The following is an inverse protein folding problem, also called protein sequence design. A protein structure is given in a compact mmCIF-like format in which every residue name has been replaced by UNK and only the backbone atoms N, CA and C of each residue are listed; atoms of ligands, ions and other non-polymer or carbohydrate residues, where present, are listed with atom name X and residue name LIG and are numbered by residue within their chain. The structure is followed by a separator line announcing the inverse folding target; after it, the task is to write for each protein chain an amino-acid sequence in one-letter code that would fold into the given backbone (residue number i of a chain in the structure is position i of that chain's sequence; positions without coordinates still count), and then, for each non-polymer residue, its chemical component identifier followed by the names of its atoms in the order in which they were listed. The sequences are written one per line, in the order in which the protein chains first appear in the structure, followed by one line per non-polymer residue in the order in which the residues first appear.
data_IF_639515828613
#
_entry.id   IF_639515828613
#
_cell.length_a   1.000
_cell.length_b   1.000
_cell.length_c   1.000
_cell.angle_alpha   90.00
_cell.angle_beta   90.00
_cell.angle_gamma   90.00
#
_symmetry.space_group_name_H-M   'P 1'
#
loop_
_entity.id
_entity.type
_entity.pdbx_description
1 polymer ?
#
# COMPACT_ATOMS: atom_id res chain seq x y z
N UNK A 1 1.16 2.49 -7.71
CA UNK A 1 -0.51 2.49 -7.08
C UNK A 1 -0.89 1.70 -7.84
N UNK A 2 -1.34 2.87 -9.40
CA UNK A 2 -1.76 2.88 -10.37
C UNK A 2 -1.74 1.18 -11.23
N UNK A 3 -0.72 0.71 -11.31
CA UNK A 3 -0.34 -0.40 -12.15
C UNK A 3 -0.80 -1.67 -11.53
N UNK A 4 -0.95 -1.34 -9.96
CA UNK A 4 -1.42 -2.66 -8.75
C UNK A 4 -3.15 -2.97 -9.16
N UNK A 5 -3.79 -1.90 -9.65
CA UNK A 5 -5.27 -2.03 -10.09
C UNK A 5 -5.48 -3.26 -11.42
N UNK A 6 -4.38 -3.45 -12.04
CA UNK A 6 -4.38 -3.99 -12.81
C UNK A 6 -5.02 -5.54 -12.70
N UNK A 7 -4.26 -6.14 -11.46
CA UNK A 7 -5.09 -7.50 -11.05
C UNK A 7 -6.81 -7.34 -11.02
N UNK A 8 -6.74 -6.82 -9.90
CA UNK A 8 -8.22 -6.65 -9.80
C UNK A 8 -9.00 -6.05 -11.24
N UNK A 9 -8.76 -5.49 -11.85
CA UNK A 9 -9.28 -5.40 -13.02
C UNK A 9 -9.78 -6.44 -14.21
N UNK A 10 -8.53 -7.56 -13.65
CA UNK A 10 -8.58 -8.66 -14.81
C UNK A 10 -9.42 -9.77 -13.80
N UNK A 11 -9.33 -9.61 -12.59
CA UNK A 11 -10.47 -10.74 -11.54
C UNK A 11 -11.86 -10.28 -12.00
N UNK A 12 -12.01 -8.72 -11.89
CA UNK A 12 -13.82 -8.69 -12.29
C UNK A 12 -13.95 -9.04 -14.00
N UNK A 13 -13.34 -8.88 -14.41
CA UNK A 13 -13.11 -9.39 -15.59
C UNK A 13 -13.52 -10.95 -16.06
N UNK A 14 -13.16 -11.62 -15.20
CA UNK A 14 -13.30 -13.33 -15.34
C UNK A 14 -14.60 -14.06 -14.63
N UNK A 15 -14.58 -13.04 -13.54
CA UNK A 15 -15.95 -13.08 -12.58
C UNK A 15 -17.10 -12.81 -12.93
N UNK A 16 -17.04 -11.30 -14.09
CA UNK A 16 -18.22 -10.41 -13.86
C UNK A 16 -18.87 -9.94 -12.99
N UNK A 17 -18.48 -9.35 -12.25
CA UNK A 17 -18.91 -8.92 -10.83
C UNK A 17 -19.15 -7.93 -11.08
N UNK A 18 -19.54 -6.83 -12.25
CA UNK A 18 -19.54 -5.45 -12.41
C UNK A 18 -18.98 -4.46 -12.32
N UNK A 19 -17.55 -4.53 -11.11
CA UNK A 19 -16.87 -3.79 -10.85
C UNK A 19 -15.51 -2.98 -11.54
N UNK A 20 -15.38 -3.60 -13.25
CA UNK A 20 -15.08 -3.14 -14.28
C UNK A 20 -14.25 -1.69 -13.99
N UNK A 21 -15.85 -0.79 -14.20
CA UNK A 21 -15.63 -0.25 -14.40
C UNK A 21 -14.97 0.93 -12.80
N UNK A 22 -15.02 0.68 -11.90
CA UNK A 22 -14.83 1.26 -10.77
C UNK A 22 -13.55 1.34 -10.66
N UNK A 23 -12.41 -0.18 -10.68
CA UNK A 23 -11.23 -0.36 -11.17
C UNK A 23 -10.40 0.61 -12.33
N UNK A 24 -11.08 0.24 -13.44
CA UNK A 24 -10.69 1.18 -14.40
C UNK A 24 -10.66 2.85 -14.54
N UNK A 25 -12.17 3.19 -13.69
CA UNK A 25 -11.86 4.61 -13.28
C UNK A 25 -10.59 5.11 -12.55
N UNK A 26 -10.53 4.64 -11.42
CA UNK A 26 -9.79 4.55 -10.13
C UNK A 26 -7.92 4.29 -10.67
N UNK A 27 -8.29 3.23 -11.88
CA UNK A 27 -6.63 3.47 -12.57
C UNK A 27 -6.26 4.70 -13.13
N UNK A 28 -7.30 4.88 -13.77
CA UNK A 28 -7.55 6.28 -14.71
C UNK A 28 -6.60 8.02 -13.69
N UNK A 29 -7.62 7.60 -12.62
CA UNK A 29 -7.98 8.78 -11.89
C UNK A 29 -6.20 8.63 -11.55
N UNK A 30 -5.72 7.62 -10.83
CA UNK A 30 -4.69 7.56 -9.77
C UNK A 30 -3.53 7.57 -11.11
N UNK A 31 -3.47 7.21 -12.10
CA UNK A 31 -2.13 6.98 -13.26
C UNK A 31 -2.32 8.83 -13.64
N UNK A 32 -3.04 9.26 -13.52
CA UNK A 32 -3.41 10.74 -14.01
C UNK A 32 -2.95 11.90 -12.86
N UNK A 33 -3.09 11.97 -11.73
CA UNK A 33 -2.35 12.49 -10.20
C UNK A 33 -1.11 12.23 -10.64
N UNK A 34 -0.69 10.77 -10.73
CA UNK A 34 0.71 10.39 -10.20
C UNK A 34 1.80 11.07 -11.59
N UNK A 35 0.92 11.49 -12.70
CA UNK A 35 1.64 11.90 -13.95
C UNK A 35 1.69 13.12 -13.75
N UNK A 36 0.62 13.50 -13.03
CA UNK A 36 0.33 15.24 -12.91
C UNK A 36 1.61 15.93 -11.84
N UNK A 37 1.82 14.93 -10.75
CA UNK A 37 2.51 15.21 -9.74
C UNK A 37 4.42 15.18 -9.99
N UNK A 38 4.39 14.08 -10.82
CA UNK A 38 5.41 13.66 -11.11
C UNK A 38 6.44 14.47 -12.01
N UNK A 39 5.36 15.00 -13.31
CA UNK A 39 6.20 15.96 -14.42
C UNK A 39 6.64 17.38 -13.70
N UNK A 40 6.45 18.08 -12.83
CA UNK A 40 6.82 19.57 -12.41
C UNK A 40 8.38 18.69 -11.39
N UNK A 41 8.30 18.00 -10.87
CA UNK A 41 9.51 17.11 -10.10
C UNK A 41 10.39 16.50 -10.35
N UNK A 42 10.34 16.02 -11.52
CA UNK A 42 11.33 14.61 -12.36
C UNK A 42 12.53 15.49 -12.28
N UNK A 43 12.67 16.46 -12.92
CA UNK A 43 14.21 17.38 -12.88
C UNK A 43 15.30 18.00 -11.48
N UNK A 44 13.81 17.66 -10.50
CA UNK A 44 14.53 18.24 -9.18
C UNK A 44 15.15 17.54 -7.91
N UNK A 45 16.36 17.34 -7.78
CA UNK A 45 17.36 16.38 -7.29
C UNK A 45 18.03 17.26 -5.95
N UNK A 46 17.28 17.12 -4.78
CA UNK A 46 18.28 17.54 -3.39
C UNK A 46 18.32 16.36 -2.78
N UNK A 47 19.54 16.35 -1.91
CA UNK A 47 19.74 15.47 -0.65
C UNK A 47 18.28 15.22 0.37
N UNK A 48 18.40 13.91 0.42
CA UNK A 48 17.22 14.01 1.71
C UNK A 48 18.07 13.74 3.24
N UNK A 49 17.12 14.89 4.06
CA UNK A 49 17.90 14.68 5.26
C UNK A 49 16.81 13.85 6.21
N UNK A 50 17.88 13.12 7.08
CA UNK A 50 17.11 12.28 8.13
C UNK A 50 15.49 12.88 8.74
N UNK A 51 15.55 13.84 9.18
CA UNK A 51 14.05 14.34 9.12
C UNK A 51 13.04 14.74 7.86
N UNK A 52 13.80 15.06 6.72
CA UNK A 52 12.75 14.31 5.57
C UNK A 52 12.18 13.26 5.34
N UNK A 53 13.21 12.09 5.98
CA UNK A 53 12.97 10.59 5.89
C UNK A 53 11.49 10.11 6.53
N UNK A 54 11.58 10.84 7.85
CA UNK A 54 10.33 10.60 8.55
C UNK A 54 8.65 11.06 7.82
N UNK A 55 9.00 12.50 7.59
CA UNK A 55 8.18 12.91 7.13
C UNK A 55 8.14 12.74 5.56
N UNK A 56 8.46 11.84 4.45
CA UNK A 56 7.93 11.23 3.48
C UNK A 56 7.82 10.07 3.77
N UNK A 57 8.33 9.05 4.80
CA UNK A 57 7.78 8.18 5.14
C UNK A 57 5.87 7.30 5.59
N UNK A 58 6.13 8.88 6.40
CA UNK A 58 4.12 9.39 6.58
C UNK A 58 3.25 9.33 5.61
N UNK A 59 4.26 10.05 5.16
CA UNK A 59 3.14 11.09 4.13
C UNK A 59 3.10 9.97 2.91
N UNK A 60 3.74 8.40 2.92
CA UNK A 60 3.86 7.56 1.89
C UNK A 60 2.62 7.14 1.77
N UNK A 61 2.52 6.24 3.28
CA UNK A 61 1.04 5.70 3.85
C UNK A 61 -0.02 6.61 3.83
N UNK A 62 0.20 7.57 4.21
CA UNK A 62 -1.08 8.45 3.83
C UNK A 62 -1.80 8.62 2.81
N UNK A 63 -0.80 8.75 1.59
CA UNK A 63 -0.84 8.81 0.04
C UNK A 63 -1.66 7.52 -0.51
N UNK A 64 -0.53 6.64 0.21
CA UNK A 64 -0.92 5.51 -0.81
C UNK A 64 -2.58 5.04 0.02
N UNK A 65 -2.45 5.08 0.84
CA UNK A 65 -4.42 4.84 1.21
C UNK A 65 -5.11 5.28 0.82
N UNK A 66 -4.71 6.98 0.67
CA UNK A 66 -5.79 7.40 0.15
C UNK A 66 -5.89 7.19 -1.42
N UNK A 67 -4.97 6.66 -2.14
CA UNK A 67 -4.92 6.49 -3.85
C UNK A 67 -5.40 4.98 -3.62
N UNK A 68 -5.33 4.06 -2.68
CA UNK A 68 -5.57 2.53 -2.28
C UNK A 68 -7.23 2.47 -2.49
N UNK A 69 -8.06 3.88 -1.33
CA UNK A 69 -9.39 4.07 -0.52
C UNK A 69 -9.97 4.65 -2.27
N UNK A 70 -9.76 4.89 -3.05
CA UNK A 70 -10.70 5.37 -4.73
C UNK A 70 -11.46 4.35 -5.25
N UNK A 71 -10.42 3.22 -5.62
CA UNK A 71 -11.71 1.86 -6.38
C UNK A 71 -12.48 1.29 -5.12
N UNK A 72 -12.32 1.52 -3.75
CA UNK A 72 -13.75 0.99 -2.77
C UNK A 72 -14.78 2.08 -3.10
N UNK A 73 -14.20 3.26 -3.06
CA UNK A 73 -15.26 4.15 -3.35
C UNK A 73 -15.91 4.24 -4.11
N UNK A 74 -15.63 3.93 -5.53
CA UNK A 74 -15.91 3.96 -7.07
C UNK A 74 -17.02 3.00 -7.19
N UNK A 75 -16.11 1.60 -5.90
CA UNK A 75 -17.14 0.54 -6.01
C UNK A 75 -18.87 0.68 -5.72
N UNK A 76 -19.84 -0.09 -6.78
CA UNK A 76 -21.11 -0.12 -5.79
C UNK A 76 -21.20 -1.21 -5.05
N UNK A 77 -20.25 -1.76 -4.75
CA UNK A 77 -20.16 -3.15 -3.42
C UNK A 77 -19.04 -3.15 -2.78
N UNK A 78 -18.65 -2.58 -1.70
CA UNK A 78 -19.62 -2.29 -1.09
C UNK A 78 -19.78 -1.16 -1.88
N UNK A 79 -21.12 -0.48 -1.07
CA UNK A 79 -21.03 0.95 -1.62
C UNK A 79 -20.97 1.72 -0.23
N UNK A 80 -19.57 2.28 -0.18
CA UNK A 80 -18.73 2.43 0.85
C UNK A 80 -18.80 4.25 1.01
N UNK A 81 -19.01 5.21 1.61
CA UNK A 81 -18.62 6.67 2.13
C UNK A 81 -17.11 6.68 2.02
N UNK A 82 -16.74 7.73 1.70
CA UNK A 82 -15.08 8.00 1.37
C UNK A 82 -14.30 8.02 2.55
N UNK A 83 -14.75 8.25 4.19
CA UNK A 83 -14.58 7.59 5.40
C UNK A 83 -14.06 6.25 4.99
N UNK A 84 -14.94 5.42 5.56
CA UNK A 84 -14.92 4.03 5.63
C UNK A 84 -13.99 3.43 4.07
N UNK A 85 -14.33 3.65 2.92
CA UNK A 85 -13.32 3.39 2.29
C UNK A 85 -11.55 3.60 2.27
N UNK A 86 -11.36 4.75 2.52
CA UNK A 86 -9.72 5.16 3.21
C UNK A 86 -9.56 4.29 3.90
N UNK A 87 -10.31 4.31 5.79
CA UNK A 87 -10.30 3.20 6.83
C UNK A 87 -10.06 1.72 6.20
N UNK A 88 -10.68 1.10 5.21
CA UNK A 88 -10.44 0.20 4.83
C UNK A 88 -8.79 -0.31 4.34
N UNK A 89 -8.42 0.79 3.30
CA UNK A 89 -7.80 0.76 2.93
C UNK A 89 -6.17 1.33 3.45
N UNK A 90 -6.52 1.73 4.52
CA UNK A 90 -5.30 2.49 5.70
C UNK A 90 -5.09 0.76 5.95
N UNK A 91 -6.42 0.22 6.77
CA UNK A 91 -6.52 -0.92 7.56
C UNK A 91 -5.48 -1.59 7.05
N UNK A 92 -5.89 -2.01 5.73
CA UNK A 92 -5.70 -3.03 4.32
C UNK A 92 -3.66 -2.86 4.22
N UNK A 93 -3.19 -1.49 4.25
CA UNK A 93 -1.97 -1.21 3.69
C UNK A 93 -1.29 -1.27 5.17
N UNK A 94 -1.66 -1.19 6.64
CA UNK A 94 -1.48 -0.99 7.65
C UNK A 94 -1.23 -2.48 8.38
N UNK A 95 -1.88 -3.69 7.42
CA UNK A 95 -1.88 -4.97 7.92
C UNK A 95 -2.65 -5.16 9.20
N UNK A 96 -3.34 -4.09 9.80
CA UNK A 96 -4.47 -3.83 10.65
C UNK A 96 -5.52 -5.19 10.40
N UNK A 97 -6.01 -5.45 9.29
CA UNK A 97 -7.06 -5.84 9.28
C UNK A 97 -8.37 -5.79 9.94
N UNK A 98 -8.68 -4.81 10.68
CA UNK A 98 -9.84 -4.59 10.90
C UNK A 98 -10.57 -3.60 9.88
N UNK A 99 -11.85 -3.85 9.62
CA UNK A 99 -12.63 -3.66 8.77
C UNK A 99 -14.29 -2.81 9.29
N UNK A 100 -15.12 -2.12 8.60
CA UNK A 100 -16.19 -1.74 8.28
C UNK A 100 -17.28 -2.53 7.47
N UNK A 101 -16.65 -3.19 6.90
CA UNK A 101 -17.73 -3.72 5.95
C UNK A 101 -18.10 -5.13 6.54
N UNK A 102 -19.55 -4.96 6.55
CA UNK A 102 -20.03 -6.17 6.80
C UNK A 102 -20.45 -7.46 5.63
N UNK A 103 -20.81 -8.29 6.29
CA UNK A 103 -20.97 -9.34 4.88
C UNK A 103 -19.82 -9.86 3.91
N UNK A 104 -18.82 -9.52 4.05
CA UNK A 104 -17.66 -9.83 3.82
C UNK A 104 -17.80 -11.37 2.34
N UNK A 105 -18.40 -12.22 2.89
CA UNK A 105 -18.81 -13.57 1.86
C UNK A 105 -19.67 -13.20 0.51
N UNK A 106 -20.67 -11.87 0.58
CA UNK A 106 -21.43 -11.39 -0.12
C UNK A 106 -20.71 -10.62 -0.98
N UNK A 107 -19.56 -10.07 -0.59
CA UNK A 107 -18.56 -9.16 -1.66
C UNK A 107 -17.92 -9.87 -3.19
N UNK A 108 -18.08 -8.78 -4.31
CA UNK A 108 -17.63 -9.01 -5.41
C UNK A 108 -16.26 -9.85 -5.43
N UNK A 109 -15.97 -11.06 -6.05
CA UNK A 109 -14.63 -11.52 -5.94
C UNK A 109 -13.37 -10.70 -6.31
N UNK A 110 -13.62 -9.53 -7.11
CA UNK A 110 -12.46 -8.56 -7.38
C UNK A 110 -12.39 -7.51 -6.16
N UNK A 111 -12.90 -6.95 -5.48
CA UNK A 111 -13.26 -6.44 -4.10
C UNK A 111 -12.51 -6.87 -2.89
N UNK A 112 -13.06 -8.86 -3.05
CA UNK A 112 -12.03 -9.32 -2.12
C UNK A 112 -10.43 -9.58 -2.25
N UNK A 113 -10.16 -9.81 -3.66
CA UNK A 113 -8.95 -9.92 -4.28
C UNK A 113 -8.23 -8.62 -3.96
N UNK A 114 -9.06 -7.48 -4.28
CA UNK A 114 -8.42 -6.07 -4.11
C UNK A 114 -7.65 -5.42 -2.83
N UNK A 115 -8.62 -6.14 -1.95
CA UNK A 115 -8.44 -5.72 0.06
C UNK A 115 -7.72 -6.92 0.27
N UNK A 116 -7.44 -8.37 -0.13
CA UNK A 116 -5.50 -8.62 0.23
C UNK A 116 -4.97 -8.06 -0.18
N UNK A 117 -4.67 -8.05 -1.59
CA UNK A 117 -3.62 -7.59 -2.71
C UNK A 117 -3.22 -6.21 -1.95
N UNK A 118 -3.68 -4.98 -0.84
CA UNK A 118 -3.82 -4.16 -0.28
C UNK A 118 -2.69 -4.29 1.28
N UNK A 119 -2.97 -5.92 1.87
CA UNK A 119 -2.77 -5.93 3.00
C UNK A 119 -1.25 -6.87 2.43
N UNK A 120 -1.36 -7.36 1.19
CA UNK A 120 0.10 -7.93 0.86
C UNK A 120 1.27 -7.15 0.85
N UNK A 121 0.75 -6.13 -0.28
CA UNK A 121 1.41 -4.68 -0.51
C UNK A 121 2.17 -4.23 0.82
N UNK A 122 1.01 -4.07 1.96
CA UNK A 122 1.39 -3.22 2.98
C UNK A 122 2.44 -3.92 3.52
N UNK A 123 2.52 -5.53 3.89
CA UNK A 123 3.78 -6.24 4.24
C UNK A 123 5.18 -6.28 3.79
N UNK A 124 4.91 -6.07 2.41
CA UNK A 124 5.88 -6.35 1.87
C UNK A 124 6.63 -4.80 1.56
N UNK A 125 5.94 -3.54 1.68
CA UNK A 125 6.07 -2.11 1.31
C UNK A 125 6.99 -2.20 3.14
N UNK A 126 6.43 -2.92 4.07
CA UNK A 126 7.15 -2.14 5.50
C UNK A 126 8.21 -2.74 5.26
N UNK A 127 9.01 -4.19 4.99
CA UNK A 127 10.10 -4.83 4.89
C UNK A 127 10.87 -4.09 3.56
N UNK A 128 10.47 -3.29 2.75
CA UNK A 128 11.13 -2.57 1.78
C UNK A 128 11.72 -1.27 2.22
N UNK A 129 10.45 -0.93 3.16
CA UNK A 129 11.08 0.64 3.52
C UNK A 129 11.78 0.04 5.08
N UNK A 130 12.30 -0.83 5.46
CA UNK A 130 13.19 -1.07 6.81
C UNK A 130 14.53 -1.66 6.23
N UNK A 131 14.45 -2.01 5.10
CA UNK A 131 15.75 -2.66 4.32
C UNK A 131 16.33 -1.66 3.14
N UNK A 132 15.70 -1.31 2.54
CA UNK A 132 15.85 -0.09 1.46
C UNK A 132 16.20 1.42 1.59
N UNK A 133 14.98 2.06 2.86
CA UNK A 133 15.32 3.35 3.28
C UNK A 133 16.11 3.28 4.45
N UNK A 134 15.83 2.72 5.49
CA UNK A 134 16.24 3.19 6.44
C UNK A 134 18.22 3.22 7.02
N UNK A 135 18.29 2.50 6.28
CA UNK A 135 19.87 2.16 6.02
C UNK A 135 20.21 3.37 5.07
N UNK A 136 19.82 4.03 4.23
CA UNK A 136 20.16 5.29 3.47
C UNK A 136 19.99 6.77 4.08
N UNK A 137 19.17 6.33 4.89
CA UNK A 137 18.93 7.86 5.93
C UNK A 137 20.07 7.47 7.34
N UNK A 138 21.06 6.56 7.47
CA UNK A 138 22.02 6.76 8.94
C UNK A 138 21.41 6.11 9.74
N UNK A 139 19.61 5.80 10.41
CA UNK A 139 19.11 5.02 10.72
C UNK A 139 19.51 4.05 10.76
N UNK A 140 20.32 2.96 11.84
CA UNK A 140 20.48 2.08 11.95
C UNK A 140 19.44 0.81 11.98
N UNK A 141 18.97 0.60 10.34
CA UNK A 141 18.24 -0.49 9.76
C UNK A 141 17.90 -2.15 10.79
N UNK A 142 19.45 -1.61 12.01
CA UNK A 142 19.02 -3.38 12.87
C UNK A 142 18.51 -2.82 13.99
N UNK A 143 17.86 -1.68 14.36
CA UNK A 143 16.88 -1.22 15.68
C UNK A 143 15.80 -1.62 15.27
N UNK A 144 15.07 -1.37 13.74
CA UNK A 144 13.79 -1.52 13.34
C UNK A 144 13.54 -3.22 12.93
N UNK A 145 14.44 -3.51 12.66
CA UNK A 145 14.47 -5.35 12.31
C UNK A 145 14.06 -5.35 13.52
N UNK A 146 14.65 -5.21 14.91
CA UNK A 146 14.34 -5.80 16.46
C UNK A 146 13.08 -5.54 16.81
N UNK A 147 12.37 -4.39 16.07
CA UNK A 147 10.94 -4.28 16.38
C UNK A 147 10.19 -4.98 15.63
N UNK A 148 10.67 -5.56 14.50
CA UNK A 148 9.64 -5.83 13.54
C UNK A 148 9.76 -7.31 13.39
N UNK A 149 10.40 -7.74 14.54
CA UNK A 149 10.50 -9.49 13.42
C UNK A 149 9.93 -10.04 15.06
N UNK A 150 9.21 -10.64 14.95
CA UNK A 150 8.08 -11.29 15.47
C UNK A 150 8.86 -12.88 15.98
N UNK A 151 9.04 -13.01 17.32
CA UNK A 151 9.46 -14.22 17.88
C UNK A 151 10.82 -14.21 19.01
N UNK A 152 11.27 -14.86 19.73
CA UNK A 152 11.56 -15.42 20.64
C UNK A 152 13.27 -15.10 20.51
N UNK A 153 13.57 -15.64 19.48
CA UNK A 153 14.99 -15.13 18.82
C UNK A 153 15.65 -14.35 17.76
N UNK A 154 15.45 -12.90 18.48
CA UNK A 154 15.62 -11.53 17.41
C UNK A 154 16.81 -10.99 17.18
N UNK A 155 18.12 -11.47 17.64
CA UNK A 155 19.38 -11.74 17.61
C UNK A 155 19.79 -12.39 16.66
N UNK A 156 19.65 -13.43 15.82
CA UNK A 156 20.23 -14.07 14.76
C UNK A 156 19.28 -13.54 13.70
N UNK A 157 20.40 -12.78 12.98
CA UNK A 157 20.17 -12.42 11.44
C UNK A 157 20.53 -13.60 10.67
N UNK A 158 19.67 -13.77 9.24
CA UNK A 158 19.81 -14.65 8.25
C UNK A 158 20.62 -14.82 7.28
N UNK A 159 21.28 -13.37 7.41
CA UNK A 159 22.42 -13.13 6.73
C UNK A 159 22.79 -11.82 7.66
N UNK A 160 24.64 -11.76 7.36
CA UNK A 160 25.51 -10.83 8.37
C UNK A 160 24.98 -9.38 8.13
N UNK A 161 24.31 -9.43 6.68
CA UNK A 161 24.17 -7.79 5.80
C UNK A 161 22.31 -8.46 5.83
N UNK A 162 21.85 -6.75 6.21
CA UNK A 162 20.24 -6.77 6.06
C UNK A 162 19.78 -6.61 4.74
N UNK A 163 20.35 -6.24 4.01
CA UNK A 163 20.31 -5.90 2.34
C UNK A 163 20.37 -7.62 1.78
N UNK A 164 21.02 -8.53 2.55
CA UNK A 164 21.05 -9.52 2.13
C UNK A 164 19.36 -10.85 2.18
N UNK A 165 18.97 -10.34 3.32
CA UNK A 165 17.93 -11.20 3.85
C UNK A 165 16.20 -10.67 3.20
N UNK A 166 16.25 -9.60 2.12
CA UNK A 166 15.38 -9.03 1.71
C UNK A 166 14.72 -9.58 -0.16
#
# INVERSE_FOLDING_TARGET
MAFTLLPPIAVSKIYDDHQFFAFFDAFLLTLGMGLAIWFPVRKKRQELRIRDGFIVTTLFWLVLSLSGSIPLYFSDQPDLRFVDAYFESLSGLTTTGATVITGLDDLPESILWYRQQLQWFGGMGLIVLAVAILPMLGIGGMQLYRTEAPGPVKDTKLTPRITETA
#
